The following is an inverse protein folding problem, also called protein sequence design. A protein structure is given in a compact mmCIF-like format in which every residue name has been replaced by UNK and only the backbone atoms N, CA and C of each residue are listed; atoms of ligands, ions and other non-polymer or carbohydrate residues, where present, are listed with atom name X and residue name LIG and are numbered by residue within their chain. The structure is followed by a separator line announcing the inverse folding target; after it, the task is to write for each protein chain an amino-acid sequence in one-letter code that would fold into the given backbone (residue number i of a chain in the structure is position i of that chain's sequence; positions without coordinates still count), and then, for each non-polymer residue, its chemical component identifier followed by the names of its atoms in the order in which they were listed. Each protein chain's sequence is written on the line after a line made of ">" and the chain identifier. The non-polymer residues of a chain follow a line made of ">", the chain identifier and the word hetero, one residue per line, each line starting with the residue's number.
data_IF_500891095366
#
_entry.id   IF_500891095366
#
_cell.length_a   1.000
_cell.length_b   1.000
_cell.length_c   1.000
_cell.angle_alpha   90.00
_cell.angle_beta   90.00
_cell.angle_gamma   90.00
#
_symmetry.space_group_name_H-M   'P 1'
#
loop_
_entity.id
_entity.type
_entity.pdbx_description
1 polymer ?
#
# COMPACT_ATOMS: atom_id res chain seq x y z
N UNK A 1 12.22 -75.08 30.05
CA UNK A 1 11.60 -73.26 30.38
C UNK A 1 11.97 -72.40 29.94
N UNK A 2 11.27 -72.11 28.94
CA UNK A 2 11.10 -71.09 27.78
C UNK A 2 10.18 -69.81 28.02
N UNK A 3 10.82 -68.73 28.17
CA UNK A 3 10.26 -67.53 28.38
C UNK A 3 10.39 -66.78 27.06
N UNK A 4 9.43 -66.58 26.74
CA UNK A 4 8.52 -65.86 25.71
C UNK A 4 8.34 -64.33 25.84
N UNK A 5 9.21 -63.37 25.54
CA UNK A 5 9.39 -61.90 25.64
C UNK A 5 8.31 -61.28 24.48
N UNK A 6 6.88 -60.99 24.63
CA UNK A 6 6.02 -59.93 23.97
C UNK A 6 6.25 -58.75 24.13
N UNK A 7 7.31 -58.10 22.45
CA UNK A 7 7.24 -57.38 22.45
C UNK A 7 6.29 -56.50 21.76
N UNK A 8 5.40 -55.24 22.96
CA UNK A 8 4.23 -54.40 22.45
C UNK A 8 5.02 -53.47 21.69
N UNK A 9 4.93 -53.44 20.27
CA UNK A 9 5.31 -51.95 19.40
C UNK A 9 3.78 -51.17 19.59
N UNK A 10 4.14 -49.87 19.90
CA UNK A 10 3.54 -48.79 20.42
C UNK A 10 3.67 -48.00 19.32
N UNK A 11 2.83 -47.80 18.26
CA UNK A 11 2.32 -47.02 17.17
C UNK A 11 2.39 -45.85 17.44
N UNK A 12 2.73 -44.93 17.16
CA UNK A 12 2.57 -43.18 17.84
C UNK A 12 2.35 -42.79 16.00
N UNK A 13 0.92 -42.89 15.89
CA UNK A 13 -0.18 -41.68 14.66
C UNK A 13 0.28 -40.31 14.86
N UNK A 14 1.20 -40.00 14.48
CA UNK A 14 1.67 -38.13 14.27
C UNK A 14 0.38 -37.57 13.25
N UNK A 15 -0.61 -37.09 13.57
CA UNK A 15 -1.68 -36.36 13.02
C UNK A 15 -0.78 -35.36 12.61
N UNK A 16 -0.90 -35.10 11.15
CA UNK A 16 0.05 -34.36 10.47
C UNK A 16 -1.29 -33.15 10.65
N UNK A 17 -0.98 -32.07 11.56
CA UNK A 17 -2.13 -31.08 10.46
C UNK A 17 -1.85 -30.39 9.50
N UNK A 18 -2.25 -31.02 8.76
CA UNK A 18 -1.98 -29.96 7.22
C UNK A 18 -2.82 -28.74 7.65
N UNK A 19 -2.29 -27.76 7.96
CA UNK A 19 -2.39 -26.45 7.89
C UNK A 19 -2.93 -26.11 6.27
N UNK A 20 -4.02 -26.21 5.73
CA UNK A 20 -4.54 -25.54 4.34
C UNK A 20 -4.30 -24.29 4.89
N UNK A 21 -3.12 -23.24 3.94
CA UNK A 21 -3.51 -21.96 4.25
C UNK A 21 -4.37 -21.96 2.92
N UNK A 22 -5.28 -21.71 3.22
CA UNK A 22 -6.14 -20.80 2.41
C UNK A 22 -5.54 -19.81 1.79
N UNK A 23 -5.57 -19.54 0.64
CA UNK A 23 -4.52 -18.40 0.26
C UNK A 23 -6.02 -17.71 -0.04
N UNK A 24 -5.93 -16.62 0.34
CA UNK A 24 -6.59 -15.11 0.60
C UNK A 24 -7.25 -15.16 -0.64
N UNK A 25 -8.71 -15.31 -1.29
CA UNK A 25 -9.20 -14.55 -2.18
C UNK A 25 -8.82 -13.32 -3.00
N UNK A 26 -8.35 -13.29 -4.43
CA UNK A 26 -7.72 -11.98 -4.67
C UNK A 26 -9.19 -11.15 -5.06
N UNK A 27 -9.18 -9.57 -4.18
CA UNK A 27 -10.56 -9.18 -4.66
C UNK A 27 -10.68 -9.09 -6.02
N UNK A 28 -12.23 -8.72 -6.28
CA UNK A 28 -12.74 -8.06 -7.54
C UNK A 28 -13.14 -6.96 -7.61
N UNK A 29 -13.18 -6.42 -6.71
CA UNK A 29 -13.77 -4.85 -6.21
C UNK A 29 -13.19 -3.87 -5.05
N UNK A 30 -12.56 -2.97 -5.26
CA UNK A 30 -12.00 -2.20 -3.90
C UNK A 30 -12.40 -0.49 -4.06
N UNK A 31 -12.22 0.01 -2.92
CA UNK A 31 -12.33 1.61 -2.59
C UNK A 31 -11.12 1.89 -1.61
N UNK A 32 -10.89 3.27 -2.36
CA UNK A 32 -9.88 4.45 -1.95
C UNK A 32 -9.93 5.04 -1.57
N UNK A 33 -10.27 5.15 0.20
CA UNK A 33 -10.77 6.87 0.02
C UNK A 33 -10.25 6.89 1.13
N UNK A 34 -8.89 8.04 1.44
CA UNK A 34 -8.49 8.34 1.69
C UNK A 34 -9.01 9.70 2.93
N UNK A 35 -10.32 10.53 2.30
CA UNK A 35 -10.66 12.19 2.95
C UNK A 35 -12.31 11.39 3.08
N UNK A 36 -11.92 10.38 4.57
CA UNK A 36 -13.21 9.65 4.83
C UNK A 36 -14.44 10.71 5.53
N UNK A 37 -13.99 11.89 6.15
CA UNK A 37 -14.74 12.98 6.30
C UNK A 37 -15.33 13.88 5.29
N UNK A 38 -14.68 13.80 4.38
CA UNK A 38 -15.49 14.24 3.00
C UNK A 38 -16.78 12.92 2.32
N UNK A 39 -16.49 12.09 2.85
CA UNK A 39 -17.63 11.14 2.28
C UNK A 39 -18.88 10.81 3.01
N UNK A 40 -18.52 11.47 4.55
CA UNK A 40 -20.32 12.23 5.05
C UNK A 40 -19.45 12.64 6.28
N UNK A 41 -20.31 13.58 7.49
CA UNK A 41 -20.67 14.20 7.93
C UNK A 41 -20.35 13.84 9.33
N UNK A 42 -20.16 12.55 9.91
CA UNK A 42 -19.78 11.81 11.18
C UNK A 42 -18.84 10.81 10.82
N UNK A 43 -18.44 10.23 11.57
CA UNK A 43 -17.21 9.06 11.30
C UNK A 43 -18.49 8.00 11.56
N UNK A 44 -19.54 7.73 12.17
CA UNK A 44 -20.80 6.84 12.08
C UNK A 44 -21.23 6.74 10.56
N UNK A 45 -21.76 7.89 10.06
CA UNK A 45 -22.13 8.11 9.01
C UNK A 45 -21.40 7.39 7.63
N UNK A 46 -19.99 7.54 8.08
CA UNK A 46 -19.30 6.96 7.10
C UNK A 46 -19.13 5.75 7.52
N UNK A 47 -18.69 5.11 8.60
CA UNK A 47 -18.52 4.07 8.82
C UNK A 47 -19.83 2.76 8.44
N UNK A 48 -21.36 3.56 8.63
CA UNK A 48 -22.43 2.92 7.82
C UNK A 48 -22.11 2.95 6.08
N UNK A 49 -21.81 4.15 5.52
CA UNK A 49 -21.70 3.86 4.07
C UNK A 49 -20.78 3.24 3.76
N UNK A 50 -19.28 2.93 4.12
CA UNK A 50 -18.20 2.22 4.34
C UNK A 50 -18.46 0.46 4.39
N UNK A 51 -19.71 0.26 5.71
CA UNK A 51 -20.03 -0.71 5.66
C UNK A 51 -21.00 -1.17 4.66
N UNK A 52 -21.71 -0.23 3.85
CA UNK A 52 -23.01 -0.97 2.90
C UNK A 52 -22.25 -0.94 1.38
N UNK A 53 -20.76 -0.71 0.88
CA UNK A 53 -20.11 -0.47 0.19
C UNK A 53 -19.94 -1.40 -1.03
N UNK A 54 -20.19 -2.62 -0.54
CA UNK A 54 -20.06 -3.76 -1.18
C UNK A 54 -18.63 -4.25 -1.63
N UNK A 55 -17.99 -3.18 -1.38
CA UNK A 55 -16.27 -3.80 -1.93
C UNK A 55 -15.61 -4.93 -0.94
N UNK A 56 -14.90 -5.19 -1.95
CA UNK A 56 -13.76 -6.58 -1.23
C UNK A 56 -12.93 -5.99 -0.19
N UNK A 57 -12.01 -5.21 -0.94
CA UNK A 57 -10.78 -4.27 -0.39
C UNK A 57 -11.60 -2.78 -0.14
N UNK A 58 -11.28 -2.44 1.13
CA UNK A 58 -10.88 -0.56 1.63
C UNK A 58 -9.95 -0.28 2.15
N UNK A 59 -9.10 0.59 1.13
CA UNK A 59 -8.42 1.31 1.81
C UNK A 59 -8.47 2.61 2.38
N UNK A 60 -8.29 3.19 3.21
CA UNK A 60 -8.42 4.15 4.41
C UNK A 60 -7.06 4.65 5.01
N UNK A 61 -7.33 6.27 5.16
CA UNK A 61 -6.04 6.60 6.09
C UNK A 61 -6.75 6.09 7.18
N UNK A 62 -5.63 6.18 8.22
CA UNK A 62 -5.87 5.94 9.73
C UNK A 62 -6.66 5.85 10.78
N UNK A 63 -7.37 7.33 9.97
CA UNK A 63 -8.05 8.26 11.06
C UNK A 63 -9.17 8.71 9.52
N UNK A 64 -10.53 8.78 10.30
CA UNK A 64 -11.57 9.24 9.59
C UNK A 64 -11.49 11.14 9.59
N UNK A 65 -10.47 11.89 9.74
CA UNK A 65 -10.08 13.07 9.70
C UNK A 65 -8.95 13.47 11.09
N UNK A 66 -8.43 14.19 10.58
CA UNK A 66 -7.10 14.59 11.30
C UNK A 66 -7.10 14.43 12.84
N UNK A 67 -8.37 14.57 13.44
CA UNK A 67 -8.32 14.53 15.29
C UNK A 67 -9.10 13.45 15.49
N UNK A 68 -9.74 12.66 14.51
CA UNK A 68 -10.45 11.52 14.88
C UNK A 68 -10.13 10.01 14.25
N UNK A 69 -9.02 9.37 15.32
CA UNK A 69 -8.64 7.72 14.21
C UNK A 69 -9.75 6.80 14.43
N UNK A 70 -9.85 5.70 13.72
CA UNK A 70 -10.73 4.45 13.82
C UNK A 70 -10.56 3.71 14.48
N UNK A 71 -11.66 3.11 15.19
CA UNK A 71 -11.26 2.46 16.28
C UNK A 71 -11.39 1.03 16.06
N UNK A 72 -11.32 -0.17 16.53
CA UNK A 72 -11.33 -1.13 16.58
C UNK A 72 -12.75 -1.30 16.19
N UNK A 73 -13.76 -1.01 16.58
CA UNK A 73 -14.84 -1.55 16.71
C UNK A 73 -15.66 -0.72 15.35
N UNK A 74 -15.09 0.50 14.76
CA UNK A 74 -15.87 1.03 13.59
C UNK A 74 -14.76 0.04 12.59
N UNK A 75 -14.31 -0.36 12.33
CA UNK A 75 -13.29 -1.15 11.26
C UNK A 75 -14.01 -3.11 11.05
N UNK A 76 -14.46 -3.42 12.57
CA UNK A 76 -14.99 -4.60 12.80
C UNK A 76 -16.65 -4.22 11.60
N UNK A 77 -17.26 -3.17 12.46
CA UNK A 77 -18.69 -2.81 11.65
C UNK A 77 -17.98 -2.71 10.00
N UNK A 78 -17.09 -2.06 9.57
CA UNK A 78 -16.78 -2.09 7.91
C UNK A 78 -16.82 -3.41 7.71
N UNK A 79 -15.55 -3.78 8.12
CA UNK A 79 -15.24 -5.58 7.95
C UNK A 79 -16.64 -6.28 7.60
N UNK A 80 -17.42 -6.50 8.48
CA UNK A 80 -18.52 -7.19 8.85
C UNK A 80 -20.22 -7.02 7.63
N UNK A 81 -19.70 -5.69 6.87
CA UNK A 81 -20.68 -5.18 5.60
C UNK A 81 -20.55 -6.03 4.75
N UNK A 82 -19.54 -6.94 4.76
CA UNK A 82 -19.23 -8.52 3.39
C UNK A 82 -18.27 -9.29 3.95
N UNK A 83 -18.86 -10.48 3.47
CA UNK A 83 -17.83 -11.78 4.09
C UNK A 83 -16.57 -11.55 3.72
N UNK A 84 -15.24 -12.07 4.37
CA UNK A 84 -14.10 -11.79 3.80
C UNK A 84 -13.57 -10.69 3.26
N UNK A 85 -14.35 -9.58 3.50
CA UNK A 85 -13.75 -8.09 3.18
C UNK A 85 -12.47 -8.11 4.01
N UNK A 86 -11.64 -7.01 3.62
CA UNK A 86 -10.67 -6.43 4.13
C UNK A 86 -10.52 -4.90 3.89
N UNK A 87 -10.13 -4.63 5.20
CA UNK A 87 -9.97 -3.49 5.33
C UNK A 87 -8.16 -2.62 5.89
N UNK A 88 -7.97 -1.82 4.71
CA UNK A 88 -6.42 -1.82 5.05
C UNK A 88 -6.19 -0.11 4.93
N UNK A 89 -4.80 -0.11 5.58
CA UNK A 89 -4.25 1.36 5.98
C UNK A 89 -3.68 2.00 5.20
N UNK A 90 -3.39 3.20 4.40
CA UNK A 90 -3.05 3.62 3.81
C UNK A 90 -1.44 3.85 5.01
N UNK A 91 -0.65 4.15 4.39
CA UNK A 91 0.46 4.94 4.85
C UNK A 91 1.50 5.32 4.04
N UNK A 92 2.66 6.83 3.92
CA UNK A 92 3.12 7.07 2.78
C UNK A 92 4.54 6.46 3.68
N UNK A 93 5.33 6.06 3.05
CA UNK A 93 6.80 5.71 3.42
C UNK A 93 8.21 6.34 2.94
N UNK A 94 7.68 7.06 2.15
CA UNK A 94 8.76 7.49 1.12
C UNK A 94 8.23 9.27 1.28
N UNK A 95 7.58 9.66 1.97
CA UNK A 95 7.36 11.07 2.35
C UNK A 95 6.74 11.28 4.10
N UNK A 96 7.31 12.22 4.85
CA UNK A 96 6.84 12.76 5.82
C UNK A 96 5.53 13.95 5.86
N UNK A 97 4.37 13.90 6.43
CA UNK A 97 3.39 14.56 6.49
C UNK A 97 3.10 15.55 7.22
N UNK A 98 3.30 17.21 7.32
CA UNK A 98 3.27 17.22 8.28
C UNK A 98 2.16 17.56 9.54
N UNK A 99 0.66 16.96 8.92
CA UNK A 99 -0.18 16.70 9.56
C UNK A 99 -0.38 15.67 10.26
N UNK A 100 0.81 14.79 10.58
CA UNK A 100 0.70 13.54 10.92
C UNK A 100 1.03 13.73 12.30
N UNK A 101 0.80 13.11 13.38
CA UNK A 101 1.23 13.25 14.84
C UNK A 101 2.53 12.85 15.02
N UNK A 102 3.45 12.38 14.55
CA UNK A 102 5.16 12.26 14.40
C UNK A 102 6.02 13.68 13.96
N UNK A 103 4.52 14.66 13.18
CA UNK A 103 5.74 15.92 12.32
C UNK A 103 5.94 16.64 14.10
N UNK A 104 6.77 17.20 13.95
CA UNK A 104 7.21 18.27 14.98
C UNK A 104 7.28 19.95 14.05
N UNK A 105 6.33 20.59 14.49
CA UNK A 105 6.32 22.07 13.73
C UNK A 105 7.48 22.84 13.49
N UNK A 106 8.78 22.60 14.44
CA UNK A 106 9.97 22.95 14.98
C UNK A 106 10.37 22.90 12.89
N UNK A 107 10.49 21.62 12.66
CA UNK A 107 10.98 21.40 11.47
C UNK A 107 10.81 22.44 10.13
N UNK A 108 9.97 22.57 10.33
CA UNK A 108 9.35 24.01 9.06
C UNK A 108 8.63 24.99 9.96
N UNK A 109 9.54 25.46 10.55
CA UNK A 109 8.78 26.57 11.69
C UNK A 109 8.10 27.83 10.63
N UNK A 110 9.06 28.13 9.54
CA UNK A 110 8.71 29.34 9.14
C UNK A 110 7.74 28.97 7.73
N UNK A 111 7.22 27.47 7.38
CA UNK A 111 6.27 27.14 6.61
C UNK A 111 7.18 27.65 5.32
N UNK A 112 7.93 27.55 4.69
CA UNK A 112 8.97 27.79 3.44
C UNK A 112 9.03 26.75 2.59
N UNK A 113 8.90 25.31 3.60
CA UNK A 113 8.96 23.86 2.68
C UNK A 113 10.24 23.51 2.84
N UNK A 114 11.08 23.71 3.62
CA UNK A 114 12.16 23.38 3.86
C UNK A 114 12.98 23.55 4.90
N UNK A 115 13.28 22.06 5.08
CA UNK A 115 14.04 21.55 6.69
C UNK A 115 14.36 23.16 7.49
N UNK A 116 14.10 23.31 8.80
CA UNK A 116 15.26 24.32 9.39
C UNK A 116 16.24 23.46 10.56
N UNK A 117 16.84 24.22 11.05
CA UNK A 117 18.05 24.42 11.75
C UNK A 117 17.62 23.35 12.75
N UNK A 118 17.75 21.67 13.23
CA UNK A 118 17.71 20.79 14.34
C UNK A 118 16.34 19.93 13.76
N UNK A 119 16.10 20.27 12.47
CA UNK A 119 15.19 19.26 12.07
C UNK A 119 16.41 17.69 11.45
N UNK A 120 15.16 16.77 11.12
CA UNK A 120 16.38 15.26 11.72
C UNK A 120 16.53 14.95 9.92
N UNK A 121 18.22 14.55 10.00
CA UNK A 121 18.95 14.48 8.66
C UNK A 121 17.99 14.03 7.98
N UNK A 122 16.95 13.14 7.74
CA UNK A 122 16.43 12.22 7.12
C UNK A 122 15.06 13.15 6.32
N UNK A 123 14.90 14.20 7.12
CA UNK A 123 14.11 15.04 6.70
C UNK A 123 14.33 15.78 5.63
N UNK A 124 14.08 16.18 4.08
CA UNK A 124 14.21 16.86 2.58
C UNK A 124 12.80 17.97 2.55
N UNK A 125 13.80 19.08 1.64
CA UNK A 125 11.99 19.99 1.30
C UNK A 125 10.74 19.23 1.22
N UNK A 126 10.11 20.09 0.78
CA UNK A 126 8.59 19.78 0.18
C UNK A 126 8.55 19.49 -1.13
N UNK A 127 7.46 18.68 -1.23
CA UNK A 127 7.17 18.20 -2.48
C UNK A 127 6.66 19.45 -2.96
N UNK A 128 6.31 19.94 -4.06
CA UNK A 128 6.60 20.92 -4.86
C UNK A 128 4.63 20.58 -5.30
N UNK A 129 4.28 19.57 -5.78
CA UNK A 129 2.97 19.25 -5.88
C UNK A 129 1.98 18.63 -5.25
N UNK A 130 2.46 18.31 -3.76
CA UNK A 130 1.87 17.93 -2.78
C UNK A 130 2.04 19.20 -1.82
N UNK A 131 2.04 20.43 -1.45
CA UNK A 131 1.88 20.85 0.27
C UNK A 131 1.68 20.65 1.34
N UNK A 132 2.61 20.30 2.33
CA UNK A 132 2.39 19.70 3.82
C UNK A 132 2.98 18.29 3.80
N UNK A 133 3.60 17.87 2.39
CA UNK A 133 4.47 16.48 2.03
C UNK A 133 6.17 16.72 1.65
N UNK A 134 6.79 16.54 2.91
CA UNK A 134 8.37 16.28 2.94
C UNK A 134 8.85 14.98 2.50
N UNK A 135 9.92 15.04 1.48
CA UNK A 135 10.76 14.06 1.06
C UNK A 135 11.41 13.09 2.04
N UNK A 136 11.58 12.40 2.24
CA UNK A 136 12.71 11.76 3.27
C UNK A 136 13.41 10.85 2.38
N UNK A 137 14.68 10.69 3.11
CA UNK A 137 16.09 9.52 3.29
C UNK A 137 15.14 8.52 3.99
N UNK A 138 14.46 7.44 3.14
CA UNK A 138 13.78 6.10 3.81
C UNK A 138 14.61 5.24 4.05
N UNK A 139 15.82 5.48 3.98
CA UNK A 139 16.82 3.62 4.04
C UNK A 139 17.08 4.48 5.66
N UNK A 140 17.03 5.62 5.90
CA UNK A 140 17.79 6.00 7.27
C UNK A 140 16.98 5.34 8.43
N UNK A 141 17.61 4.70 9.44
CA UNK A 141 16.82 4.54 10.51
C UNK A 141 15.99 5.05 11.59
N UNK A 142 16.13 6.41 11.76
CA UNK A 142 15.31 6.95 12.39
C UNK A 142 13.97 7.41 11.73
N UNK A 143 13.81 7.23 10.47
CA UNK A 143 12.30 7.67 9.74
C UNK A 143 12.42 6.30 9.69
N UNK A 144 12.38 4.98 9.29
CA UNK A 144 12.36 3.67 9.22
C UNK A 144 11.40 3.48 10.78
N UNK A 145 12.33 3.69 11.86
CA UNK A 145 11.55 3.63 13.19
C UNK A 145 10.38 4.09 13.83
N UNK A 146 10.13 5.47 13.11
CA UNK A 146 8.82 6.27 13.31
C UNK A 146 7.81 5.56 12.13
N UNK A 147 8.21 5.19 11.60
CA UNK A 147 6.77 4.08 10.40
C UNK A 147 6.48 2.86 10.94
N UNK A 148 7.47 2.11 11.10
CA UNK A 148 7.70 1.04 12.33
C UNK A 148 6.69 1.20 13.19
N UNK A 149 6.74 2.09 14.17
CA UNK A 149 6.01 2.28 15.34
C UNK A 149 4.37 2.54 14.56
N UNK A 150 4.44 3.76 13.55
CA UNK A 150 3.00 3.72 13.02
C UNK A 150 2.21 1.99 12.44
N UNK A 151 3.54 1.46 11.95
CA UNK A 151 2.78 -0.20 11.31
C UNK A 151 2.39 -0.98 12.32
N UNK A 152 2.82 -0.69 13.88
CA UNK A 152 2.46 -1.66 15.21
C UNK A 152 1.06 -0.53 15.55
N UNK A 153 0.43 0.29 15.44
CA UNK A 153 -0.16 1.07 15.99
C UNK A 153 -1.54 0.90 14.94
N UNK A 154 -0.98 1.17 13.43
CA UNK A 154 -1.90 0.48 12.43
C UNK A 154 -2.85 -0.68 12.49
N UNK A 155 -2.07 -1.81 12.82
CA UNK A 155 -1.87 -3.40 12.97
C UNK A 155 -3.05 -3.51 14.43
N UNK A 156 -2.60 -2.70 15.23
CA UNK A 156 -2.70 -3.01 16.66
C UNK A 156 -4.47 -2.58 16.49
N UNK A 157 -4.90 -1.47 16.15
CA UNK A 157 -6.32 -0.87 15.84
C UNK A 157 -7.38 -2.12 15.06
N UNK A 158 -6.51 -2.77 14.49
CA UNK A 158 -7.45 -3.67 13.73
C UNK A 158 -7.67 -3.72 12.27
N UNK A 159 -6.65 -3.49 11.56
CA UNK A 159 -6.61 -2.64 10.26
C UNK A 159 -5.89 -4.56 9.64
N UNK A 160 -6.37 -4.74 8.92
CA UNK A 160 -5.97 -5.95 7.84
C UNK A 160 -5.02 -6.36 7.21
N UNK A 161 -4.30 -4.52 7.07
CA UNK A 161 -3.22 -4.31 6.44
C UNK A 161 -2.71 -3.24 6.53
N UNK A 162 -1.20 -2.63 5.36
CA UNK A 162 -1.17 -1.79 5.05
C UNK A 162 -0.92 -1.35 4.03
N UNK A 163 -1.16 -0.18 3.08
CA UNK A 163 -1.30 0.33 1.54
C UNK A 163 -0.31 1.46 1.72
N UNK A 164 0.95 1.02 1.22
CA UNK A 164 2.28 1.79 0.99
C UNK A 164 2.23 2.82 -0.29
N UNK A 165 2.33 4.72 -0.18
CA UNK A 165 2.58 5.26 -0.86
C UNK A 165 4.49 6.24 -0.86
N UNK A 166 4.37 6.33 -2.12
CA UNK A 166 5.46 6.98 -2.02
C UNK A 166 6.78 5.52 -2.10
N UNK A 167 6.32 4.60 -2.77
CA UNK A 167 7.22 3.34 -2.34
C UNK A 167 8.28 4.11 -3.84
N UNK A 168 7.40 4.80 -5.06
CA UNK A 168 8.57 5.48 -6.16
C UNK A 168 9.36 7.04 -5.82
N UNK A 169 9.22 6.45 -4.24
CA UNK A 169 10.15 8.02 -3.96
C UNK A 169 11.77 7.94 -4.41
N UNK A 170 11.90 6.63 -4.36
CA UNK A 170 13.62 6.48 -5.12
C UNK A 170 13.98 7.55 -6.54
N UNK A 171 12.62 7.30 -7.06
CA UNK A 171 13.03 7.67 -8.33
C UNK A 171 13.30 9.41 -8.32
N UNK A 172 12.84 10.20 -6.98
CA UNK A 172 13.83 11.31 -6.72
C UNK A 172 14.97 11.14 -6.41
N UNK A 173 15.91 10.03 -6.21
CA UNK A 173 17.44 10.07 -6.08
C UNK A 173 17.60 9.72 -7.29
N UNK A 174 17.28 9.34 -8.30
CA UNK A 174 17.34 8.70 -9.88
C UNK A 174 17.64 9.53 -10.25
N UNK A 175 17.17 10.85 -10.08
CA UNK A 175 17.51 12.15 -10.88
C UNK A 175 18.57 12.95 -10.50
N UNK A 176 18.98 13.15 -11.93
CA UNK A 176 20.49 14.00 -11.97
C UNK A 176 20.16 15.16 -13.12
N UNK A 177 19.82 16.19 -12.21
CA UNK A 177 19.09 17.37 -13.30
C UNK A 177 18.08 16.97 -14.49
N UNK A 178 18.48 16.81 -15.18
CA UNK A 178 17.32 15.87 -16.66
C UNK A 178 17.09 14.87 -17.06
N UNK A 179 18.24 14.42 -16.06
CA UNK A 179 18.47 13.26 -16.63
C UNK A 179 18.22 11.88 -15.73
N UNK A 180 17.55 10.91 -15.99
CA UNK A 180 17.43 9.66 -14.77
C UNK A 180 18.64 8.77 -14.92
N UNK A 181 19.05 8.32 -13.77
CA UNK A 181 20.08 7.28 -13.18
C UNK A 181 19.84 6.14 -13.05
N UNK A 182 18.88 4.99 -13.97
CA UNK A 182 18.73 3.58 -13.47
C UNK A 182 19.26 3.11 -12.62
N UNK A 183 18.65 2.60 -11.24
CA UNK A 183 18.97 1.96 -10.51
C UNK A 183 20.29 2.68 -9.50
N UNK A 184 20.68 3.72 -9.41
CA UNK A 184 21.58 4.94 -9.06
C UNK A 184 22.12 4.35 -7.96
N UNK A 185 23.12 4.57 -7.02
CA UNK A 185 24.09 3.80 -5.73
C UNK A 185 23.66 4.98 -4.99
N UNK A 186 23.21 4.74 -3.56
CA UNK A 186 22.94 5.56 -3.11
C UNK A 186 24.20 5.40 -1.65
N UNK A 187 25.05 6.53 -1.97
CA UNK A 187 26.47 6.55 -1.50
C UNK A 187 26.21 6.52 0.35
N UNK A 188 25.42 6.78 1.23
CA UNK A 188 25.52 6.11 2.35
C UNK A 188 24.88 4.87 2.51
N UNK A 189 24.49 4.39 1.87
CA UNK A 189 24.07 2.37 1.91
C UNK A 189 24.87 1.21 1.53
N UNK A 190 25.87 2.28 -0.20
CA UNK A 190 26.40 1.42 -0.57
C UNK A 190 25.35 0.44 -1.84
N UNK A 191 24.19 0.40 -1.65
CA UNK A 191 22.90 -0.16 -2.69
C UNK A 191 22.68 1.08 -3.56
N UNK A 192 21.55 0.37 -3.98
CA UNK A 192 21.14 1.24 -5.36
C UNK A 192 19.74 1.85 -4.18
N UNK A 193 19.23 3.15 -4.42
CA UNK A 193 18.15 3.67 -4.28
C UNK A 193 17.18 2.82 -4.40
N UNK A 194 16.77 2.01 -5.11
CA UNK A 194 15.64 0.60 -5.17
C UNK A 194 15.86 -0.04 -4.81
N UNK A 195 16.74 -1.00 -4.16
CA UNK A 195 17.43 -1.77 -3.71
C UNK A 195 17.17 -1.37 -2.11
N UNK A 196 17.20 -0.39 -1.26
CA UNK A 196 17.24 0.73 -0.02
C UNK A 196 15.46 0.16 -0.40
N UNK A 197 14.51 0.93 -1.08
CA UNK A 197 13.11 0.59 -0.98
C UNK A 197 12.74 -0.29 -1.08
N UNK A 198 13.22 -1.59 -1.67
CA UNK A 198 12.88 -3.23 -1.62
C UNK A 198 12.81 -3.47 -0.42
N UNK A 199 14.16 -3.28 0.10
CA UNK A 199 14.60 -3.55 1.68
C UNK A 199 13.58 -3.03 2.75
N UNK A 200 13.20 -1.71 2.81
CA UNK A 200 12.56 -0.99 3.36
C UNK A 200 10.79 -1.68 3.26
N UNK A 201 10.47 -1.48 2.49
CA UNK A 201 9.29 -2.65 2.35
C UNK A 201 9.07 -4.15 2.50
N UNK A 202 10.47 -4.74 2.30
CA UNK A 202 10.47 -6.02 3.65
C UNK A 202 10.45 -5.86 4.85
N UNK A 203 10.86 -4.52 5.16
CA UNK A 203 11.22 -4.25 6.51
C UNK A 203 9.58 -4.19 7.48
N UNK A 204 8.90 -3.01 6.48
CA UNK A 204 7.57 -3.11 6.91
C UNK A 204 6.38 -4.55 6.93
N UNK A 205 7.13 -5.35 5.80
CA UNK A 205 5.79 -6.32 5.60
C UNK A 205 6.16 -7.53 7.02
N UNK A 206 7.35 -7.80 7.29
CA UNK A 206 7.91 -8.50 8.14
C UNK A 206 7.34 -8.06 9.33
N UNK A 207 7.50 -6.47 9.90
CA UNK A 207 6.77 -5.30 11.06
C UNK A 207 5.22 -6.40 11.12
N UNK A 208 4.57 -6.00 10.38
CA UNK A 208 3.40 -6.32 10.37
C UNK A 208 2.63 -7.48 10.50
N UNK A 209 3.53 -8.50 9.99
CA UNK A 209 3.05 -10.12 9.83
C UNK A 209 3.80 -10.72 11.37
N UNK A 210 4.73 -9.74 11.95
CA UNK A 210 4.80 -10.11 13.69
C UNK A 210 3.51 -10.43 14.67
N UNK A 211 2.84 -8.99 14.34
CA UNK A 211 1.73 -8.95 15.13
C UNK A 211 0.36 -9.28 14.65
N UNK A 212 0.33 -9.45 13.24
CA UNK A 212 -0.92 -10.54 12.37
C UNK A 212 -0.27 -10.82 11.02
N UNK A 213 -0.12 -12.15 11.18
CA UNK A 213 1.17 -12.89 10.32
C UNK A 213 0.19 -13.11 8.82
N UNK A 214 -1.13 -12.88 8.77
CA UNK A 214 -1.63 -12.48 7.35
C UNK A 214 -2.00 -11.10 7.06
N UNK A 215 -0.87 -9.95 7.79
CA UNK A 215 -1.46 -9.00 7.05
C UNK A 215 -0.85 -8.22 5.43
N UNK A 216 -1.10 -7.42 4.87
CA UNK A 216 -1.67 -7.25 4.08
C UNK A 216 -0.49 -6.49 3.29
N UNK A 217 0.11 -6.33 2.52
CA UNK A 217 0.69 -5.18 2.09
C UNK A 217 0.80 -4.77 0.85
N UNK A 218 0.22 -3.55 0.52
CA UNK A 218 0.34 -3.14 -1.11
C UNK A 218 1.39 -1.99 -1.22
N UNK A 219 2.26 -2.33 -2.08
CA UNK A 219 2.85 -0.63 -2.34
C UNK A 219 2.21 0.24 -3.39
N UNK A 220 2.30 0.68 -3.40
CA UNK A 220 1.75 1.61 -4.76
C UNK A 220 2.69 2.73 -5.44
N UNK A 221 2.83 2.32 -6.75
CA UNK A 221 3.36 2.63 -8.09
C UNK A 221 5.22 2.10 -7.76
N UNK A 222 5.90 2.09 -8.31
CA UNK A 222 7.29 2.19 -8.03
C UNK A 222 7.47 0.65 -8.42
N UNK A 223 6.87 0.53 -9.76
CA UNK A 223 6.87 -1.02 -10.51
C UNK A 223 8.16 -1.28 -10.98
N UNK A 224 9.03 -0.49 -10.87
CA UNK A 224 10.41 -1.09 -11.75
C UNK A 224 11.32 -1.96 -10.47
N UNK A 225 10.56 -2.14 -9.18
CA UNK A 225 10.84 -2.75 -7.79
C UNK A 225 10.92 -4.22 -8.17
N UNK A 226 9.18 -4.43 -9.20
CA UNK A 226 8.82 -5.85 -8.65
C UNK A 226 10.18 -6.78 -10.26
N UNK A 227 11.01 -5.64 -10.90
CA UNK A 227 11.99 -6.84 -10.86
C UNK A 227 12.85 -7.85 -10.08
N UNK A 228 12.55 -7.45 -8.75
CA UNK A 228 13.10 -8.18 -7.56
C UNK A 228 12.03 -9.05 -7.03
N UNK A 229 12.23 -10.34 -7.14
CA UNK A 229 11.69 -11.77 -6.65
C UNK A 229 11.51 -11.42 -5.31
N UNK A 230 12.00 -10.74 -4.68
CA UNK A 230 12.23 -10.97 -3.12
C UNK A 230 11.37 -9.57 -2.60
N UNK A 231 11.05 -8.63 -3.69
CA UNK A 231 9.98 -8.21 -3.28
C UNK A 231 8.85 -8.47 -3.31
N UNK A 232 8.43 -9.00 -5.03
CA UNK A 232 7.31 -9.73 -5.24
C UNK A 232 6.54 -10.74 -4.25
N UNK A 233 7.73 -11.72 -3.39
CA UNK A 233 7.55 -12.22 -2.38
C UNK A 233 7.22 -11.67 -1.18
N UNK A 234 7.35 -10.51 -0.68
CA UNK A 234 7.38 -9.76 0.43
C UNK A 234 5.58 -8.74 0.47
N UNK A 235 5.22 -8.72 -0.52
CA UNK A 235 3.90 -8.21 -0.93
C UNK A 235 3.15 -9.11 -1.65
N UNK A 236 1.33 -8.44 -1.34
CA UNK A 236 0.21 -9.49 -1.44
C UNK A 236 -0.75 -9.09 -2.69
N UNK A 237 -0.01 -7.43 -3.28
CA UNK A 237 -0.89 -7.05 -4.68
C UNK A 237 0.09 -5.60 -4.60
N UNK A 238 -0.09 -5.18 -5.73
CA UNK A 238 0.26 -3.74 -6.33
C UNK A 238 -0.74 -2.76 -6.63
N UNK A 239 -0.54 -1.36 -6.35
CA UNK A 239 -1.48 -0.40 -6.28
C UNK A 239 -0.85 0.58 -7.54
N UNK A 240 -1.37 0.47 -8.72
CA UNK A 240 -0.85 1.63 -9.82
C UNK A 240 -2.05 2.64 -10.18
N UNK A 241 -1.31 4.25 -9.98
CA UNK A 241 -2.37 5.12 -10.79
C UNK A 241 -1.89 5.65 -11.80
N UNK A 242 -2.66 6.06 -12.57
CA UNK A 242 -2.97 6.72 -14.25
C UNK A 242 -2.03 5.96 -14.75
N UNK A 243 -2.50 4.68 -14.81
CA UNK A 243 -1.52 3.65 -15.98
C UNK A 243 -2.06 3.93 -17.44
N UNK A 244 -3.35 4.01 -17.24
CA UNK A 244 -3.83 3.94 -18.58
C UNK A 244 -4.48 5.70 -18.80
N UNK A 245 -4.80 6.51 -18.10
CA UNK A 245 -5.08 7.47 -18.53
C UNK A 245 -4.60 8.98 -17.31
N UNK A 246 -4.21 9.64 -17.92
CA UNK A 246 -3.38 10.79 -16.43
C UNK A 246 -4.95 11.92 -16.37
N UNK A 247 -5.67 11.56 -15.70
CA UNK A 247 -7.30 12.26 -15.69
C UNK A 247 -7.78 11.91 -16.93
N UNK A 248 -8.20 13.10 -17.83
CA UNK A 248 -8.96 12.60 -19.02
C UNK A 248 -7.93 12.68 -20.22
N UNK A 249 -6.79 12.62 -20.07
CA UNK A 249 -6.15 12.41 -20.94
C UNK A 249 -5.28 10.68 -20.95
N UNK A 250 -5.44 10.34 -22.17
CA UNK A 250 -4.94 9.04 -21.99
C UNK A 250 -3.45 9.02 -22.48
N UNK A 251 -2.68 7.99 -22.03
CA UNK A 251 -1.49 7.74 -21.93
C UNK A 251 -1.03 7.52 -23.09
N UNK A 252 0.82 7.73 -23.12
CA UNK A 252 1.34 7.04 -24.28
C UNK A 252 1.27 5.71 -24.24
N UNK A 253 1.16 5.19 -25.28
CA UNK A 253 1.06 3.98 -25.57
C UNK A 253 2.68 2.92 -25.10
N UNK A 254 3.71 3.42 -25.01
CA UNK A 254 5.30 3.14 -24.77
C UNK A 254 5.20 3.68 -23.13
N UNK A 255 4.50 4.35 -22.74
CA UNK A 255 4.68 4.55 -21.22
C UNK A 255 3.87 3.74 -20.52
N UNK A 256 2.48 3.08 -20.86
CA UNK A 256 1.55 2.31 -20.54
C UNK A 256 2.20 0.93 -20.39
N UNK A 257 2.94 0.77 -21.87
CA UNK A 257 3.56 -0.54 -22.41
C UNK A 257 4.89 -1.33 -20.77
N UNK A 258 5.99 0.02 -20.75
CA UNK A 258 6.79 0.37 -19.76
C UNK A 258 6.25 -0.32 -18.42
N UNK A 259 5.27 -0.01 -18.22
CA UNK A 259 4.64 0.05 -16.66
C UNK A 259 4.18 -1.91 -16.69
N UNK A 260 3.45 -2.11 -17.46
CA UNK A 260 3.09 -2.91 -17.93
C UNK A 260 3.85 -4.10 -17.74
N UNK A 261 4.88 -3.97 -18.22
CA UNK A 261 6.17 -4.77 -18.86
C UNK A 261 6.66 -5.43 -17.27
N UNK A 262 6.58 -4.61 -16.29
CA UNK A 262 6.83 -4.84 -14.75
C UNK A 262 5.65 -5.82 -14.21
N UNK A 263 4.58 -5.06 -14.67
CA UNK A 263 3.26 -5.42 -13.85
C UNK A 263 2.91 -7.27 -14.33
N UNK A 264 3.57 -7.51 -15.56
CA UNK A 264 3.16 -9.14 -16.08
C UNK A 264 4.01 -10.03 -14.34
N UNK A 265 5.02 -9.30 -13.95
CA UNK A 265 5.29 -9.99 -12.67
C UNK A 265 4.35 -10.72 -11.67
N UNK A 266 3.52 -9.73 -11.27
CA UNK A 266 2.32 -9.90 -10.75
C UNK A 266 1.55 -11.05 -11.14
N UNK A 267 0.99 -10.68 -12.04
CA UNK A 267 0.35 -11.79 -13.22
C UNK A 267 1.08 -13.17 -12.87
N UNK A 268 1.95 -12.97 -13.51
CA UNK A 268 3.13 -14.50 -13.51
C UNK A 268 2.68 -15.35 -12.24
N UNK A 269 2.73 -14.01 -10.44
CA UNK A 269 2.65 -14.51 -8.95
C UNK A 269 1.50 -14.58 -8.56
N UNK A 270 0.16 -14.47 -9.54
CA UNK A 270 -0.86 -14.94 -9.27
C UNK A 270 -1.25 -13.54 -8.44
N UNK A 271 -0.87 -12.51 -7.88
CA UNK A 271 -0.92 -11.36 -7.62
C UNK A 271 -1.82 -10.24 -8.03
N UNK A 272 -2.94 -9.71 -6.95
CA UNK A 272 -3.41 -8.67 -7.97
C UNK A 272 -2.92 -7.36 -8.45
N UNK A 273 -3.15 -6.88 -9.22
CA UNK A 273 -3.18 -5.16 -9.43
C UNK A 273 -4.18 -4.65 -9.28
N UNK A 274 -3.90 -3.58 -8.48
CA UNK A 274 -4.84 -2.40 -8.34
C UNK A 274 -4.53 -1.52 -9.32
N UNK A 275 -5.63 -0.91 -10.74
CA UNK A 275 -5.68 0.00 -10.96
C UNK A 275 -6.41 1.19 -10.82
N UNK A 276 -5.81 2.50 -10.79
CA UNK A 276 -6.63 4.06 -9.87
C UNK A 276 -6.87 4.38 -11.46
N UNK A 277 -7.78 5.19 -11.83
CA UNK A 277 -8.30 5.70 -12.75
C UNK A 277 -8.58 7.41 -12.22
N UNK A 278 -8.55 8.31 -12.49
CA UNK A 278 -8.84 9.63 -12.19
C UNK A 278 -9.68 9.89 -13.24
N UNK A 279 -10.37 9.65 -14.46
CA UNK A 279 -11.05 10.22 -15.93
C UNK A 279 -12.28 10.34 -15.27
N UNK A 280 -12.57 11.90 -15.59
CA UNK A 280 -13.57 12.09 -15.27
C UNK A 280 -14.66 12.15 -16.04
N UNK A 281 -14.50 12.47 -17.64
CA UNK A 281 -15.12 11.76 -18.70
C UNK A 281 -15.28 10.30 -19.21
N UNK A 282 -17.15 10.12 -19.60
CA UNK A 282 -17.30 9.04 -19.43
C UNK A 282 -16.59 8.06 -20.74
N UNK A 283 -16.33 8.73 -21.84
CA UNK A 283 -15.54 7.85 -22.98
C UNK A 283 -14.27 6.96 -22.26
N UNK A 284 -13.39 7.82 -21.61
CA UNK A 284 -12.13 7.59 -20.80
C UNK A 284 -12.42 6.60 -20.11
N UNK A 285 -13.22 7.10 -19.34
CA UNK A 285 -13.41 5.68 -18.17
C UNK A 285 -13.28 4.54 -18.70
N UNK A 286 -14.77 4.79 -19.79
CA UNK A 286 -14.82 2.99 -20.31
C UNK A 286 -13.44 2.58 -20.92
N UNK A 287 -12.67 3.37 -21.25
CA UNK A 287 -11.46 3.06 -21.92
C UNK A 287 -9.99 2.78 -21.38
N UNK A 288 -10.08 3.06 -20.04
CA UNK A 288 -9.30 2.93 -18.72
C UNK A 288 -9.84 1.59 -18.31
N UNK A 289 -11.19 1.03 -18.13
CA UNK A 289 -12.01 0.07 -17.28
C UNK A 289 -11.63 -1.07 -18.52
N UNK A 290 -11.82 -0.78 -19.65
CA UNK A 290 -11.51 -1.90 -20.52
C UNK A 290 -10.23 -2.61 -20.50
N UNK A 291 -9.28 -1.52 -20.49
CA UNK A 291 -7.67 -1.96 -20.49
C UNK A 291 -7.40 -2.59 -19.44
N UNK A 292 -7.95 -2.08 -18.19
CA UNK A 292 -7.90 -2.98 -16.60
C UNK A 292 -8.16 -4.66 -17.10
N UNK A 293 -9.36 -4.39 -17.00
CA UNK A 293 -10.02 -5.80 -17.48
C UNK A 293 -9.45 -6.52 -18.66
N UNK A 294 -8.29 -6.18 -19.80
CA UNK A 294 -8.01 -7.24 -20.55
C UNK A 294 -6.08 -7.44 -19.78
N UNK A 295 -5.96 -6.52 -19.13
CA UNK A 295 -4.79 -7.32 -18.09
C UNK A 295 -5.41 -8.30 -16.95
N UNK A 296 -6.36 -7.99 -16.74
CA UNK A 296 -6.87 -8.83 -15.33
C UNK A 296 -7.04 -8.47 -14.07
N UNK A 297 -6.47 -6.64 -13.98
CA UNK A 297 -6.46 -6.05 -13.29
C UNK A 297 -7.83 -5.80 -12.36
N UNK A 298 -7.90 -5.34 -11.02
CA UNK A 298 -9.17 -4.86 -10.18
C UNK A 298 -8.69 -3.37 -10.20
N UNK A 299 -9.84 -3.04 -10.92
CA UNK A 299 -9.72 -1.40 -11.49
C UNK A 299 -10.57 -0.50 -10.88
N UNK A 300 -10.51 0.68 -10.50
CA UNK A 300 -11.41 2.09 -9.79
C UNK A 300 -11.19 3.35 -10.58
N UNK A 301 -12.23 3.86 -10.80
CA UNK A 301 -12.54 4.93 -10.97
C UNK A 301 -12.99 6.00 -10.29
N UNK A 302 -12.19 6.95 -9.85
CA UNK A 302 -12.65 7.61 -8.57
C UNK A 302 -11.97 8.99 -8.46
N UNK A 303 -12.36 9.87 -7.59
CA UNK A 303 -11.81 11.23 -8.04
C UNK A 303 -10.49 11.44 -7.19
N UNK A 304 -9.01 12.26 -7.83
CA UNK A 304 -8.24 12.14 -7.12
C UNK A 304 -7.64 13.12 -6.10
N UNK A 305 -8.66 13.19 -5.42
CA UNK A 305 -8.63 13.44 -3.81
C UNK A 305 -9.33 12.12 -2.95
N UNK A 306 -9.37 11.32 -3.84
CA UNK A 306 -9.89 10.09 -2.84
C UNK A 306 -10.94 10.43 -1.63
N UNK A 307 -12.10 11.01 -2.02
CA UNK A 307 -13.61 11.90 -1.40
C UNK A 307 -14.55 10.67 -1.50
N UNK A 308 -14.40 9.97 -2.70
CA UNK A 308 -15.59 8.90 -2.88
C UNK A 308 -15.48 7.38 -3.11
N UNK A 309 -16.05 6.76 -2.62
CA UNK A 309 -16.13 5.35 -3.23
C UNK A 309 -15.80 4.81 -4.58
N UNK A 310 -16.06 5.64 -5.07
CA UNK A 310 -15.61 5.30 -7.23
C UNK A 310 -16.32 4.27 -7.49
N UNK A 311 -16.34 3.87 -8.64
CA UNK A 311 -16.67 2.93 -9.04
C UNK A 311 -15.48 1.70 -9.53
N UNK A 312 -15.75 0.71 -9.05
CA UNK A 312 -14.64 -0.49 -9.31
C UNK A 312 -15.02 -2.09 -9.61
N UNK A 313 -13.90 -2.72 -10.19
CA UNK A 313 -14.51 -3.98 -10.37
C UNK A 313 -13.24 -4.62 -11.59
N UNK A 314 -13.77 -5.98 -12.21
CA UNK A 314 -12.18 -6.50 -12.90
C UNK A 314 -13.55 -6.58 -14.42
N UNK A 315 -14.67 -6.09 -14.72
CA UNK A 315 -15.23 -6.50 -16.21
C UNK A 315 -15.19 -5.25 -16.32
N UNK A 316 -15.23 -4.50 -17.78
CA UNK A 316 -14.69 -3.41 -18.66
C UNK A 316 -16.16 -2.24 -18.27
#
# INVERSE_FOLDING_TARGET
>A
MNFHRKIIALGFIVFGFCHSLFAQAAPTSFAYVLQADSLAKTKAEAVAKLAACGRDWIVLDASFSTDEPWTAADLATIRDGKIGRKVISYLSIGEAEDYRVYWNPAWDANHDGKPDAGAPAWLLGQNPEWKGNYRVKYWQPAWQQIMLTNVDQIIATGFDGVYLDIVDGFETFEQDGKNFIDDRVNPETSQSYRRDMVDWVKAIAARARTTNSTAIVIPQNGTQLLANADFINAIDAVGVEDLFANGDKLQKAADTKYILDFLSAMTAAHKPVLDIEYAKRKPIQTRVRAAAAQNGFVWIVTDRQLKTLGTSGTNP
#
